data_IF_940534583808
#
_entry.id   IF_940534583808
#
_cell.length_a   1.000
_cell.length_b   1.000
_cell.length_c   1.000
_cell.angle_alpha   90.00
_cell.angle_beta   90.00
_cell.angle_gamma   90.00
#
_symmetry.space_group_name_H-M   'P 1'
#
loop_
_entity.id
_entity.type
_entity.pdbx_description
1 polymer ?
#
# COMPACT_ATOMS: atom_id res chain seq x y z
N UNK A 1 -72.65 -42.99 -1.37
CA UNK A 1 -72.51 -44.34 -1.36
C UNK A 1 -73.78 -45.21 -1.43
N UNK A 2 -74.45 -44.62 -1.15
CA UNK A 2 -76.16 -45.53 -1.39
C UNK A 2 -76.86 -45.04 -2.21
N UNK A 3 -76.60 -44.06 -2.78
CA UNK A 3 -77.47 -43.45 -4.26
C UNK A 3 -77.05 -44.06 -5.44
N UNK A 4 -75.38 -43.94 -5.56
CA UNK A 4 -74.55 -44.26 -6.05
C UNK A 4 -74.51 -45.97 -6.34
N UNK A 5 -74.87 -46.85 -5.16
CA UNK A 5 -74.89 -47.80 -5.41
C UNK A 5 -75.95 -48.32 -6.32
N UNK A 6 -77.53 -47.44 -6.12
CA UNK A 6 -78.80 -47.87 -6.36
C UNK A 6 -78.55 -47.78 -7.77
N UNK A 7 -78.07 -46.09 -8.38
CA UNK A 7 -77.56 -46.20 -9.66
C UNK A 7 -77.18 -47.03 -10.43
N UNK A 8 -75.84 -47.61 -10.26
CA UNK A 8 -75.16 -48.51 -11.05
C UNK A 8 -75.91 -49.19 -11.03
N UNK A 9 -77.17 -49.96 -10.01
CA UNK A 9 -78.08 -51.61 -10.19
C UNK A 9 -79.02 -51.19 -11.46
N UNK A 10 -79.69 -49.60 -10.88
CA UNK A 10 -80.72 -49.52 -11.88
C UNK A 10 -80.00 -49.56 -13.89
N UNK A 11 -78.54 -48.93 -13.38
CA UNK A 11 -78.29 -49.23 -14.74
C UNK A 11 -77.59 -50.15 -15.47
N UNK A 12 -77.14 -51.32 -14.50
CA UNK A 12 -77.11 -52.68 -14.70
C UNK A 12 -78.39 -53.27 -15.08
N UNK A 13 -79.33 -53.14 -14.68
CA UNK A 13 -80.93 -53.83 -14.91
C UNK A 13 -81.43 -53.07 -16.32
N UNK A 14 -81.26 -51.85 -16.28
CA UNK A 14 -81.40 -51.22 -17.75
C UNK A 14 -80.94 -52.24 -19.09
N UNK A 15 -79.59 -52.27 -18.80
CA UNK A 15 -78.32 -52.91 -19.31
C UNK A 15 -78.73 -54.10 -19.91
N UNK A 16 -78.98 -55.01 -18.94
CA UNK A 16 -79.23 -56.67 -19.36
C UNK A 16 -80.77 -56.61 -19.93
N UNK A 17 -81.46 -55.68 -20.09
CA UNK A 17 -83.35 -55.65 -20.42
C UNK A 17 -82.96 -55.60 -21.85
N UNK A 18 -81.80 -54.38 -22.36
CA UNK A 18 -81.45 -54.35 -23.88
C UNK A 18 -80.17 -54.82 -24.77
N UNK A 19 -79.19 -55.55 -23.92
CA UNK A 19 -78.35 -55.99 -24.65
C UNK A 19 -78.05 -57.53 -24.45
N UNK A 20 -78.52 -57.91 -23.00
CA UNK A 20 -78.43 -59.62 -22.32
C UNK A 20 -77.28 -58.83 -21.36
N UNK A 21 -76.79 -60.12 -20.47
CA UNK A 21 -76.39 -59.99 -19.78
C UNK A 21 -74.77 -60.32 -19.71
N UNK A 22 -74.88 -60.94 -20.76
CA UNK A 22 -72.88 -60.89 -21.53
C UNK A 22 -72.49 -59.60 -21.72
N UNK A 23 -72.84 -58.62 -22.64
CA UNK A 23 -72.66 -57.65 -22.66
C UNK A 23 -72.39 -56.65 -22.09
N UNK A 24 -73.80 -56.49 -20.93
CA UNK A 24 -74.11 -55.74 -19.76
C UNK A 24 -72.94 -55.86 -18.46
N UNK A 25 -72.45 -57.21 -18.50
CA UNK A 25 -71.48 -57.40 -17.58
C UNK A 25 -69.95 -56.94 -18.04
N UNK A 26 -69.39 -57.26 -19.77
CA UNK A 26 -68.01 -56.52 -20.40
C UNK A 26 -68.64 -55.02 -20.02
N UNK A 27 -69.67 -54.23 -20.47
CA UNK A 27 -70.15 -52.56 -20.34
C UNK A 27 -69.58 -52.42 -18.97
N UNK A 28 -69.82 -52.86 -18.02
CA UNK A 28 -69.79 -52.47 -16.65
C UNK A 28 -68.36 -53.06 -16.05
N UNK A 29 -67.60 -53.50 -16.55
CA UNK A 29 -66.84 -54.08 -16.03
C UNK A 29 -65.51 -52.88 -16.98
N UNK A 30 -65.52 -52.54 -18.22
CA UNK A 30 -64.93 -50.99 -18.73
C UNK A 30 -65.37 -50.23 -18.15
N UNK A 31 -66.34 -50.14 -17.51
CA UNK A 31 -66.70 -48.31 -16.75
C UNK A 31 -66.01 -48.17 -15.42
N UNK A 32 -65.93 -47.24 -15.27
CA UNK A 32 -64.28 -46.56 -14.05
C UNK A 32 -66.04 -47.10 -13.10
N UNK A 33 -64.92 -47.14 -11.91
CA UNK A 33 -65.40 -47.18 -10.46
C UNK A 33 -66.51 -46.14 -10.06
N UNK A 34 -67.52 -46.09 -9.56
CA UNK A 34 -68.42 -44.73 -9.13
C UNK A 34 -67.53 -43.84 -8.05
N UNK A 35 -66.20 -44.68 -7.79
CA UNK A 35 -65.63 -43.84 -6.42
C UNK A 35 -64.48 -42.86 -7.38
N UNK A 36 -63.85 -43.67 -8.94
CA UNK A 36 -63.07 -43.16 -9.28
C UNK A 36 -62.69 -41.64 -9.51
N UNK A 37 -64.33 -40.80 -9.83
CA UNK A 37 -63.71 -39.46 -9.80
C UNK A 37 -63.73 -38.81 -8.69
N UNK A 38 -64.45 -39.23 -7.10
CA UNK A 38 -63.86 -39.21 -6.01
C UNK A 38 -62.07 -39.00 -5.67
N UNK A 39 -61.66 -40.55 -6.10
CA UNK A 39 -60.43 -40.04 -6.09
C UNK A 39 -59.76 -39.49 -6.65
N UNK A 40 -60.01 -39.35 -8.32
CA UNK A 40 -59.11 -38.27 -9.33
C UNK A 40 -59.40 -36.76 -8.61
N UNK A 41 -60.47 -36.31 -7.95
CA UNK A 41 -60.81 -34.98 -7.59
C UNK A 41 -59.79 -34.60 -6.47
N UNK A 42 -59.50 -35.51 -5.63
CA UNK A 42 -58.37 -35.74 -4.48
C UNK A 42 -57.20 -35.28 -4.78
N UNK A 43 -56.79 -36.33 -5.94
CA UNK A 43 -55.13 -36.27 -6.30
C UNK A 43 -55.18 -35.04 -6.94
N UNK A 44 -56.15 -34.10 -7.98
CA UNK A 44 -56.04 -32.81 -8.35
C UNK A 44 -56.31 -31.55 -7.42
N UNK A 45 -56.66 -31.90 -6.39
CA UNK A 45 -56.63 -30.76 -4.92
C UNK A 45 -55.28 -30.94 -4.83
N UNK A 46 -54.75 -32.32 -4.63
CA UNK A 46 -53.49 -32.50 -3.74
C UNK A 46 -52.57 -31.90 -4.73
N UNK A 47 -52.17 -32.02 -6.06
CA UNK A 47 -51.45 -31.66 -6.90
C UNK A 47 -51.53 -29.92 -7.50
N UNK A 48 -52.72 -29.51 -7.06
CA UNK A 48 -53.13 -27.71 -7.35
C UNK A 48 -52.08 -27.66 -5.72
N UNK A 49 -52.20 -27.58 -4.70
CA UNK A 49 -51.68 -27.33 -2.98
C UNK A 49 -50.17 -27.11 -3.77
N UNK A 50 -49.85 -28.53 -3.89
CA UNK A 50 -47.90 -28.99 -4.38
C UNK A 50 -47.76 -27.63 -5.14
N UNK A 51 -48.29 -26.94 -6.42
CA UNK A 51 -48.21 -26.06 -6.74
C UNK A 51 -48.04 -25.12 -6.55
N UNK A 52 -49.16 -24.70 -5.67
CA UNK A 52 -49.19 -23.39 -5.05
C UNK A 52 -47.88 -23.40 -3.54
N UNK A 53 -47.23 -24.52 -3.00
CA UNK A 53 -45.93 -24.67 -2.40
C UNK A 53 -44.67 -23.92 -3.66
N UNK A 54 -44.93 -24.63 -4.48
CA UNK A 54 -43.64 -24.50 -5.76
C UNK A 54 -43.59 -22.89 -6.10
N UNK A 55 -44.57 -22.13 -6.38
CA UNK A 55 -44.82 -21.23 -6.56
C UNK A 55 -44.20 -20.48 -5.61
N UNK A 56 -45.02 -19.99 -4.38
CA UNK A 56 -44.08 -19.37 -2.89
C UNK A 56 -42.93 -20.03 -2.94
N UNK A 57 -41.88 -21.36 -3.20
CA UNK A 57 -40.94 -21.43 -3.64
C UNK A 57 -40.12 -20.84 -4.32
N UNK A 58 -40.33 -20.46 -5.81
CA UNK A 58 -40.03 -19.61 -6.34
C UNK A 58 -39.47 -17.89 -6.28
N UNK A 59 -40.82 -17.95 -5.50
CA UNK A 59 -41.11 -16.13 -5.26
C UNK A 59 -39.59 -15.87 -4.02
N UNK A 60 -39.66 -17.04 -3.39
CA UNK A 60 -38.68 -16.99 -2.26
C UNK A 60 -37.32 -16.74 -2.47
N UNK A 61 -37.47 -17.88 -3.87
CA UNK A 61 -35.98 -17.90 -4.27
C UNK A 61 -35.51 -16.77 -5.11
N UNK A 62 -36.15 -16.12 -5.98
CA UNK A 62 -36.25 -14.80 -6.88
C UNK A 62 -36.08 -13.74 -5.47
N UNK A 63 -36.64 -13.89 -4.66
CA UNK A 63 -36.11 -12.54 -3.41
C UNK A 63 -34.88 -12.71 -2.94
N UNK A 64 -34.13 -14.03 -2.93
CA UNK A 64 -32.92 -14.42 -2.48
C UNK A 64 -31.98 -13.73 -3.73
N UNK A 65 -32.15 -14.09 -4.83
CA UNK A 65 -31.60 -13.54 -6.06
C UNK A 65 -31.52 -12.14 -6.24
N UNK A 66 -32.75 -11.41 -5.88
CA UNK A 66 -32.78 -9.90 -5.93
C UNK A 66 -32.00 -9.49 -4.71
N UNK A 67 -31.62 -9.97 -3.29
CA UNK A 67 -30.70 -9.73 -2.26
C UNK A 67 -29.44 -10.03 -2.38
N UNK A 68 -29.38 -10.83 -3.40
CA UNK A 68 -28.01 -11.49 -4.03
C UNK A 68 -27.00 -9.88 -4.81
N UNK A 69 -27.92 -10.08 -5.65
CA UNK A 69 -27.77 -9.20 -6.83
C UNK A 69 -27.29 -7.44 -5.96
N UNK A 70 -27.91 -7.47 -5.39
CA UNK A 70 -28.19 -6.01 -4.50
C UNK A 70 -26.53 -6.07 -3.72
N UNK A 71 -26.35 -7.35 -2.95
CA UNK A 71 -24.66 -7.38 -2.64
C UNK A 71 -23.86 -7.11 -3.24
N UNK A 72 -24.14 -8.02 -4.54
CA UNK A 72 -22.88 -7.84 -5.76
C UNK A 72 -22.87 -6.23 -6.16
N UNK A 73 -23.64 -5.56 -6.57
CA UNK A 73 -23.50 -4.22 -6.66
C UNK A 73 -23.06 -3.59 -5.51
N UNK A 74 -22.89 -3.88 -3.71
CA UNK A 74 -22.54 -2.82 -3.19
C UNK A 74 -20.95 -3.56 -3.10
N UNK A 75 -21.02 -4.96 -3.58
CA UNK A 75 -19.17 -5.16 -3.94
C UNK A 75 -18.12 -4.43 -4.43
N UNK A 76 -18.88 -4.29 -5.82
CA UNK A 76 -18.64 -3.75 -6.95
C UNK A 76 -18.42 -2.28 -6.54
N UNK A 77 -19.04 -1.59 -6.30
CA UNK A 77 -18.98 -0.18 -5.69
C UNK A 77 -17.70 -0.14 -4.58
N UNK A 78 -17.27 -0.87 -3.47
CA UNK A 78 -16.46 -0.91 -3.00
C UNK A 78 -15.04 -1.06 -3.50
N UNK A 79 -14.79 -2.56 -4.79
CA UNK A 79 -14.07 -2.45 -5.46
C UNK A 79 -13.36 -1.12 -6.28
N UNK A 80 -14.29 -0.51 -6.82
CA UNK A 80 -14.04 0.55 -7.27
C UNK A 80 -13.65 1.71 -6.53
N UNK A 81 -14.02 2.08 -4.97
CA UNK A 81 -12.98 2.80 -3.89
C UNK A 81 -12.00 1.78 -3.80
N UNK A 82 -11.24 1.12 -3.39
CA UNK A 82 -10.42 0.36 -3.56
C UNK A 82 -9.28 1.08 -4.29
N UNK A 83 -9.76 0.91 -5.51
CA UNK A 83 -9.21 1.12 -7.00
C UNK A 83 -8.81 2.50 -6.46
N UNK A 84 -9.84 3.25 -6.76
CA UNK A 84 -9.84 4.42 -6.56
C UNK A 84 -8.20 5.00 -5.11
N UNK A 85 -8.43 4.45 -4.21
CA UNK A 85 -7.69 4.54 -2.89
C UNK A 85 -6.14 4.10 -3.27
N UNK A 86 -6.18 3.14 -4.22
CA UNK A 86 -4.61 2.65 -4.46
C UNK A 86 -4.15 3.55 -5.99
N UNK A 87 -4.68 4.26 -6.40
CA UNK A 87 -4.00 5.25 -7.20
C UNK A 87 -3.89 6.20 -6.65
N UNK A 88 -4.19 6.94 -5.25
CA UNK A 88 -4.11 7.93 -4.67
C UNK A 88 -2.97 7.63 -3.65
N UNK A 89 -2.45 6.44 -3.81
CA UNK A 89 -1.43 6.08 -2.86
C UNK A 89 -0.64 5.73 -3.63
N UNK A 90 -0.39 5.27 -5.32
CA UNK A 90 0.75 5.71 -6.28
C UNK A 90 1.27 7.12 -5.92
N UNK A 91 0.26 7.80 -6.59
CA UNK A 91 0.65 9.15 -6.79
C UNK A 91 1.35 9.95 -5.14
N UNK A 92 1.07 9.05 -4.28
CA UNK A 92 1.76 9.62 -2.87
C UNK A 92 3.05 9.55 -3.15
N UNK A 93 3.45 8.22 -3.10
CA UNK A 93 4.63 7.36 -3.56
C UNK A 93 5.53 8.15 -4.54
N UNK A 94 4.96 8.04 -5.69
CA UNK A 94 5.60 9.11 -6.78
C UNK A 94 6.09 10.14 -6.23
N UNK A 95 5.36 10.75 -5.45
CA UNK A 95 5.60 12.49 -4.79
C UNK A 95 6.91 11.98 -3.34
N UNK A 96 6.63 11.55 -2.98
CA UNK A 96 8.03 10.61 -1.66
C UNK A 96 9.00 10.49 -2.52
N UNK A 97 9.16 9.68 -3.80
CA UNK A 97 10.37 9.21 -4.72
C UNK A 97 10.85 10.72 -5.25
N UNK A 98 10.12 11.42 -5.45
CA UNK A 98 10.74 12.93 -6.09
C UNK A 98 11.49 13.71 -4.95
N UNK A 99 10.79 13.79 -4.08
CA UNK A 99 10.95 15.04 -2.78
C UNK A 99 12.03 13.81 -2.28
N UNK A 100 12.67 12.97 -2.32
CA UNK A 100 13.77 12.10 -2.00
C UNK A 100 14.94 12.51 -2.71
N UNK A 101 14.41 11.95 -4.18
CA UNK A 101 15.44 12.94 -5.29
C UNK A 101 15.70 14.45 -5.32
N UNK A 102 14.95 14.67 -4.64
CA UNK A 102 15.85 16.41 -4.54
C UNK A 102 16.44 16.54 -2.96
N UNK A 103 16.32 15.88 -1.91
CA UNK A 103 16.54 15.65 -1.02
C UNK A 103 18.31 15.46 -1.35
N UNK A 104 18.31 14.13 -1.86
CA UNK A 104 19.72 13.48 -2.35
C UNK A 104 20.44 15.03 -3.38
N UNK A 105 19.91 15.07 -4.13
CA UNK A 105 20.54 16.21 -4.98
C UNK A 105 21.22 18.09 -3.97
N UNK A 106 20.37 17.83 -3.03
CA UNK A 106 21.34 18.91 -2.08
C UNK A 106 22.13 18.16 -1.29
N UNK A 107 21.88 16.65 -0.77
CA UNK A 107 22.85 16.19 0.10
C UNK A 107 24.75 16.42 -0.76
N UNK A 108 24.40 16.11 -2.05
CA UNK A 108 25.50 16.24 -3.20
C UNK A 108 25.95 17.66 -3.38
N UNK A 109 25.50 18.49 -3.41
CA UNK A 109 25.58 19.76 -3.38
C UNK A 109 26.34 20.47 -2.16
N UNK A 110 25.52 19.78 -0.69
CA UNK A 110 26.08 20.13 0.70
C UNK A 110 28.06 19.52 0.05
N UNK A 111 28.14 18.65 0.08
CA UNK A 111 28.70 17.72 0.27
C UNK A 111 30.08 18.55 -0.39
N UNK A 112 29.63 18.69 -2.07
CA UNK A 112 30.90 19.81 -2.79
C UNK A 112 31.09 20.84 -1.78
N UNK A 113 30.07 21.55 -1.23
CA UNK A 113 30.29 22.21 -0.38
C UNK A 113 31.93 22.81 0.54
N UNK A 114 31.41 21.51 0.81
CA UNK A 114 32.47 20.87 2.16
C UNK A 114 33.75 20.90 1.58
N UNK A 115 33.85 20.02 0.68
CA UNK A 115 35.03 19.46 -0.42
C UNK A 115 35.54 21.01 -0.83
N UNK A 116 35.14 22.24 -1.10
CA UNK A 116 35.49 23.99 -1.29
C UNK A 116 36.13 24.04 0.04
N UNK A 117 35.55 24.11 1.11
CA UNK A 117 35.69 24.87 2.52
C UNK A 117 36.97 23.70 2.77
N UNK A 118 36.92 22.45 2.93
CA UNK A 118 38.26 21.94 3.15
C UNK A 118 39.45 22.31 2.31
N UNK A 119 38.93 22.23 1.11
CA UNK A 119 40.46 23.08 0.47
C UNK A 119 40.83 24.38 0.67
N UNK A 120 39.70 25.52 0.90
CA UNK A 120 40.16 26.44 1.79
C UNK A 120 41.06 26.41 2.77
N UNK A 121 40.69 26.07 4.01
CA UNK A 121 40.99 25.20 4.99
C UNK A 121 42.52 24.83 4.59
N UNK A 122 42.97 24.21 3.89
CA UNK A 122 44.48 23.65 3.78
C UNK A 122 44.83 25.29 3.07
N UNK A 123 44.33 25.16 2.21
CA UNK A 123 45.20 26.60 1.39
C UNK A 123 45.09 28.03 2.80
N UNK A 124 44.58 28.14 3.93
CA UNK A 124 44.94 28.77 4.75
C UNK A 124 46.20 28.34 5.72
N UNK A 125 46.14 27.17 5.83
CA UNK A 125 46.74 26.71 6.98
C UNK A 125 48.25 26.69 6.33
N UNK A 126 48.56 26.11 4.88
CA UNK A 126 49.48 26.56 4.52
C UNK A 126 50.09 28.25 4.23
N UNK A 127 48.94 28.88 4.13
CA UNK A 127 49.59 30.50 4.23
C UNK A 127 50.10 31.03 5.62
N UNK A 128 49.60 30.28 6.57
CA UNK A 128 49.52 30.51 8.12
C UNK A 128 51.21 29.62 8.31
N UNK A 129 51.59 28.31 7.76
CA UNK A 129 52.59 27.73 8.17
C UNK A 129 53.73 28.61 7.08
N UNK A 130 53.80 29.20 6.46
CA UNK A 130 54.21 30.20 5.65
C UNK A 130 54.60 31.86 6.42
N UNK A 131 53.48 31.96 6.84
CA UNK A 131 53.59 32.80 7.75
C UNK A 131 54.90 33.11 8.94
N UNK A 132 54.90 32.18 9.74
CA UNK A 132 55.53 31.55 10.54
C UNK A 132 56.96 31.11 10.56
N UNK A 133 57.04 30.30 9.17
CA UNK A 133 58.45 30.58 9.19
C UNK A 133 58.90 31.71 8.66
N UNK A 134 58.65 32.38 8.27
CA UNK A 134 58.78 33.96 7.92
C UNK A 134 59.06 34.44 8.96
N UNK A 135 58.10 34.66 9.89
CA UNK A 135 58.73 35.73 11.04
C UNK A 135 59.77 34.87 11.66
N UNK A 136 59.92 33.41 12.29
CA UNK A 136 61.27 32.97 12.78
C UNK A 136 62.50 33.06 11.94
N UNK A 137 62.16 33.38 10.69
CA UNK A 137 63.65 33.87 9.61
C UNK A 137 63.84 35.38 10.42
N UNK A 138 62.94 36.25 9.91
CA UNK A 138 62.87 37.28 10.72
C UNK A 138 63.40 37.38 11.68
N UNK A 139 63.33 36.80 13.20
CA UNK A 139 63.32 36.55 14.42
C UNK A 139 65.20 36.07 14.56
N UNK A 140 65.35 35.24 13.70
CA UNK A 140 66.81 34.67 13.33
C UNK A 140 67.78 35.56 12.87
N UNK A 141 67.48 36.65 12.08
CA UNK A 141 68.04 37.74 11.31
C UNK A 141 68.24 38.88 12.56
N UNK A 142 67.68 39.33 13.44
CA UNK A 142 67.22 40.16 14.13
C UNK A 142 68.24 39.38 15.04
N UNK A 143 68.03 38.01 15.97
CA UNK A 143 69.11 37.79 16.75
C UNK A 143 70.84 37.99 16.33
N UNK A 144 70.82 37.25 15.44
CA UNK A 144 72.50 37.26 14.32
C UNK A 144 72.96 38.66 14.33
N UNK A 145 72.03 39.61 14.46
CA UNK A 145 72.37 41.12 13.63
C UNK A 145 72.40 41.93 15.42
N UNK A 146 72.02 41.60 16.08
CA UNK A 146 72.21 42.15 17.96
C UNK A 146 73.36 41.31 18.32
N UNK A 147 73.52 40.49 18.08
CA UNK A 147 74.71 39.58 18.90
C UNK A 147 75.96 40.55 17.32
N UNK A 148 75.96 40.49 16.90
CA UNK A 148 77.00 40.98 15.88
C UNK A 148 77.04 42.77 16.35
N UNK A 149 76.41 43.13 16.29
CA UNK A 149 76.24 44.74 17.37
C UNK A 149 76.95 44.32 18.51
N UNK A 150 76.19 43.92 19.09
CA UNK A 150 76.47 43.75 21.03
C UNK A 150 78.30 43.27 20.73
N UNK A 151 79.11 42.41 20.05
CA UNK A 151 80.53 42.06 19.53
C UNK A 151 80.90 43.03 19.17
N UNK A 152 80.64 44.21 18.29
CA UNK A 152 81.31 45.14 17.30
C UNK A 152 81.35 46.67 18.78
N UNK A 153 80.55 46.56 19.54
CA UNK A 153 80.61 47.39 20.47
C UNK A 153 81.17 47.54 21.39
N UNK A 154 81.18 46.11 22.36
CA UNK A 154 82.17 45.73 23.03
C UNK A 154 84.00 45.73 22.89
N UNK A 155 84.32 45.40 21.62
CA UNK A 155 85.57 45.37 20.64
C UNK A 155 85.85 46.84 20.59
N UNK A 156 85.00 47.85 20.12
CA UNK A 156 85.26 49.20 20.08
C UNK A 156 85.42 49.61 21.39
N UNK A 157 85.03 49.31 22.64
CA UNK A 157 85.09 49.64 23.87
C UNK A 157 86.61 49.45 24.25
N UNK A 158 87.04 48.19 24.12
CA UNK A 158 88.32 47.61 24.64
C UNK A 158 89.46 48.15 23.63
N UNK A 159 89.17 48.31 22.44
CA UNK A 159 90.21 49.12 21.71
C UNK A 159 90.49 50.62 22.22
N UNK A 160 89.48 51.09 22.61
CA UNK A 160 89.43 52.27 23.43
C UNK A 160 90.41 52.31 24.60
N UNK A 161 90.08 51.35 25.53
CA UNK A 161 90.86 51.22 26.74
C UNK A 161 91.93 50.87 26.56
N UNK A 162 92.40 50.11 25.34
CA UNK A 162 93.74 49.66 25.30
C UNK A 162 94.79 51.26 24.68
N UNK A 163 94.65 51.93 23.53
CA UNK A 163 94.66 52.83 23.14
C UNK A 163 94.97 53.97 24.63
N UNK A 164 94.02 54.51 25.74
CA UNK A 164 94.07 54.83 26.90
C UNK A 164 95.49 54.45 27.39
N UNK A 165 95.65 53.22 27.74
CA UNK A 165 96.62 52.76 28.83
C UNK A 165 97.52 52.66 28.13
N UNK A 166 98.20 52.28 26.58
CA UNK A 166 99.08 52.70 26.02
C UNK A 166 99.98 54.12 26.04
N UNK A 167 98.69 55.10 25.90
CA UNK A 167 99.78 56.25 26.08
C UNK A 167 99.57 56.60 27.75
N UNK A 168 99.34 56.17 28.49
CA UNK A 168 99.94 56.22 29.88
C UNK A 168 101.16 55.65 29.84
N UNK A 169 101.44 54.70 29.13
CA UNK A 169 102.83 53.63 29.77
C UNK A 169 103.65 54.93 28.94
N UNK A 170 103.58 55.04 27.85
CA UNK A 170 104.49 55.63 26.89
C UNK A 170 104.75 57.01 27.34
N UNK A 171 103.92 57.77 28.25
CA UNK A 171 104.24 59.22 28.79
C UNK A 171 105.32 59.28 30.09
N UNK A 172 105.56 58.00 30.47
CA UNK A 172 106.13 57.47 32.11
C UNK A 172 107.51 57.26 31.32
#
# INVERSE_FOLDING_TARGET
MTEDRVRRSELRDNLCDQLGSTVTEMLLDYMPSADWTDNIDRQFVHVERRFLEIDRRFELIDQRFEQIDRRFDEIDRRFVEIDRRFAEIDRRFELIDQRFDEINRRFELIDQRFEQIDQRLDRLEARVGRLETAMEKLIESQRTWIRWMISATVASALAAVGAIVSLAVSAM
#
